data_IF_692084120843
#
_entry.id   IF_692084120843
#
_cell.length_a   1.000
_cell.length_b   1.000
_cell.length_c   1.000
_cell.angle_alpha   90.00
_cell.angle_beta   90.00
_cell.angle_gamma   90.00
#
_symmetry.space_group_name_H-M   'P 1'
#
loop_
_entity.id
_entity.type
_entity.pdbx_description
1 polymer ?
#
# COMPACT_ATOMS: atom_id res chain seq x y z
N UNK A 1 -59.95 -31.09 -29.46
CA UNK A 1 -58.92 -29.97 -28.47
C UNK A 1 -57.93 -30.14 -29.28
N UNK A 2 -56.83 -29.12 -29.58
CA UNK A 2 -56.02 -28.77 -30.60
C UNK A 2 -54.78 -28.96 -30.12
N UNK A 3 -53.64 -29.92 -30.24
CA UNK A 3 -52.18 -29.92 -29.63
C UNK A 3 -51.00 -29.00 -30.60
N UNK A 4 -50.73 -28.25 -30.18
CA UNK A 4 -49.35 -27.54 -31.31
C UNK A 4 -48.25 -27.55 -30.18
N UNK A 5 -47.01 -27.80 -30.48
CA UNK A 5 -45.89 -27.70 -29.66
C UNK A 5 -45.70 -26.20 -30.34
N UNK A 6 -45.17 -25.06 -28.79
CA UNK A 6 -44.09 -24.04 -29.65
C UNK A 6 -42.52 -24.33 -29.13
N UNK A 7 -42.09 -23.91 -30.90
CA UNK A 7 -40.48 -24.80 -30.81
C UNK A 7 -39.73 -23.55 -29.81
N UNK A 8 -38.64 -24.24 -29.27
CA UNK A 8 -37.33 -23.42 -28.98
C UNK A 8 -36.73 -22.46 -29.88
N UNK A 9 -36.44 -21.15 -29.52
CA UNK A 9 -35.89 -20.08 -30.26
C UNK A 9 -34.83 -19.78 -29.18
N UNK A 10 -33.47 -20.33 -29.65
CA UNK A 10 -32.12 -19.59 -28.45
C UNK A 10 -31.73 -18.92 -29.29
N UNK A 11 -31.46 -17.92 -28.08
CA UNK A 11 -30.73 -16.40 -28.19
C UNK A 11 -29.31 -16.50 -27.52
N UNK A 12 -28.63 -16.92 -28.55
CA UNK A 12 -27.16 -17.36 -27.87
C UNK A 12 -26.46 -16.21 -28.20
N UNK A 13 -26.35 -15.33 -26.92
CA UNK A 13 -25.55 -13.77 -27.17
C UNK A 13 -23.88 -14.44 -26.97
N UNK A 14 -23.70 -15.00 -28.27
CA UNK A 14 -21.81 -14.51 -28.18
C UNK A 14 -21.44 -13.61 -28.11
N UNK A 15 -21.23 -12.84 -26.74
CA UNK A 15 -20.29 -12.48 -26.19
C UNK A 15 -18.95 -12.37 -26.35
N UNK A 16 -18.19 -12.27 -28.15
CA UNK A 16 -16.92 -12.26 -27.74
C UNK A 16 -16.37 -11.77 -27.16
N UNK A 17 -15.80 -11.64 -25.83
CA UNK A 17 -14.76 -10.32 -25.57
C UNK A 17 -13.59 -11.35 -26.11
N UNK A 18 -13.30 -9.87 -26.99
CA UNK A 18 -11.70 -10.20 -26.88
C UNK A 18 -10.62 -10.16 -25.91
N UNK A 19 -10.35 -11.97 -25.74
CA UNK A 19 -9.17 -11.50 -24.40
C UNK A 19 -7.96 -11.39 -24.86
N UNK A 20 -8.06 -9.79 -24.61
CA UNK A 20 -6.33 -8.69 -24.90
C UNK A 20 -6.11 -9.42 -23.91
N UNK A 21 -5.24 -10.14 -23.57
CA UNK A 21 -4.35 -10.12 -22.37
C UNK A 21 -3.74 -9.13 -22.38
N UNK A 22 -4.30 -7.85 -21.17
CA UNK A 22 -3.90 -6.90 -20.84
C UNK A 22 -2.75 -6.94 -20.02
N UNK A 23 -1.28 -6.65 -20.43
CA UNK A 23 -0.37 -6.92 -20.06
C UNK A 23 -0.62 -5.33 -18.70
N UNK A 24 -0.65 -6.75 -17.91
CA UNK A 24 -0.82 -6.34 -15.83
C UNK A 24 0.17 -5.14 -15.23
N UNK A 25 -0.25 -4.17 -15.44
CA UNK A 25 0.58 -2.69 -15.16
C UNK A 25 0.71 -2.78 -13.38
N UNK A 26 1.34 -3.65 -12.92
CA UNK A 26 1.95 -3.72 -11.24
C UNK A 26 2.41 -2.27 -10.72
N UNK A 27 2.67 -1.52 -11.53
CA UNK A 27 2.22 0.34 -11.16
C UNK A 27 1.72 0.97 -11.02
N UNK A 28 0.52 0.20 -11.15
CA UNK A 28 -0.93 0.77 -10.72
C UNK A 28 -1.29 0.66 -9.30
N UNK A 29 -0.86 -0.32 -8.82
CA UNK A 29 -1.46 -0.86 -7.61
C UNK A 29 -0.36 -0.99 -5.95
N UNK A 30 0.91 -0.48 -6.67
CA UNK A 30 2.09 -0.28 -6.34
C UNK A 30 2.25 -1.36 -5.86
N UNK A 31 2.31 -2.78 -6.75
CA UNK A 31 2.47 -4.10 -6.82
C UNK A 31 4.38 -4.33 -6.91
N UNK A 32 4.64 -3.66 -7.26
CA UNK A 32 5.95 -3.39 -8.20
C UNK A 32 7.20 -2.79 -7.00
N UNK A 33 6.87 -2.78 -5.87
CA UNK A 33 7.99 -2.67 -4.69
C UNK A 33 7.65 -3.80 -3.85
N UNK A 34 8.60 -4.05 -2.56
CA UNK A 34 7.74 -4.60 -1.74
C UNK A 34 7.01 -4.31 -0.68
N UNK A 35 6.06 -5.45 -0.73
CA UNK A 35 4.48 -5.33 -0.35
C UNK A 35 4.38 -6.96 0.42
N UNK A 36 3.50 -7.34 1.22
CA UNK A 36 2.58 -8.50 1.15
C UNK A 36 2.16 -9.21 0.34
N UNK A 37 2.98 -10.34 0.25
CA UNK A 37 2.37 -11.13 -0.93
C UNK A 37 0.62 -11.53 -1.04
N UNK A 38 -0.20 -11.34 0.18
CA UNK A 38 -1.44 -11.98 -0.11
C UNK A 38 -2.33 -10.73 0.91
N UNK A 39 -1.89 -9.59 0.97
CA UNK A 39 -2.70 -7.87 1.13
C UNK A 39 -2.89 -7.27 0.33
N UNK A 40 -3.50 -6.62 0.18
CA UNK A 40 -4.33 -5.28 -0.54
C UNK A 40 -5.40 -4.59 0.57
N UNK A 41 -4.72 -2.92 0.76
CA UNK A 41 -5.54 -2.24 0.91
C UNK A 41 -6.53 -1.69 0.23
N UNK A 42 -7.30 -1.64 0.16
CA UNK A 42 -9.21 -1.25 -0.54
C UNK A 42 -9.49 -0.16 0.12
N UNK A 43 -9.61 1.38 -0.48
CA UNK A 43 -10.56 2.28 -0.19
C UNK A 43 -11.59 2.88 -0.62
N UNK A 44 -13.02 2.87 0.26
CA UNK A 44 -14.19 2.41 -0.25
C UNK A 44 -14.83 4.01 -0.31
N UNK A 45 -15.63 4.63 -1.56
CA UNK A 45 -16.04 5.61 -1.19
C UNK A 45 -16.77 6.39 -0.54
N UNK A 46 -16.72 7.75 -0.34
CA UNK A 46 -17.64 8.45 0.16
C UNK A 46 -19.26 7.99 0.05
N UNK A 47 -19.93 7.80 1.21
CA UNK A 47 -21.63 7.74 1.02
C UNK A 47 -22.01 5.66 0.52
N UNK A 48 -20.41 5.33 0.91
CA UNK A 48 -21.21 3.47 0.60
C UNK A 48 -21.50 3.13 2.36
N UNK A 49 -22.23 2.35 2.25
CA UNK A 49 -22.63 2.26 3.70
C UNK A 49 -21.88 1.02 4.51
N UNK A 50 -21.26 1.55 5.64
CA UNK A 50 -20.16 0.76 5.81
C UNK A 50 -20.19 -0.61 6.03
N UNK A 51 -21.60 -0.92 6.54
CA UNK A 51 -21.51 -2.56 6.95
C UNK A 51 -21.93 -3.15 5.56
N UNK A 52 -22.35 -2.52 4.13
CA UNK A 52 -22.88 -3.12 2.97
C UNK A 52 -21.40 -2.97 1.85
N UNK A 53 -20.43 -2.25 2.47
CA UNK A 53 -18.94 -2.03 1.76
C UNK A 53 -18.06 -3.37 2.67
N UNK A 54 -18.30 -3.39 3.56
CA UNK A 54 -17.39 -4.24 4.45
C UNK A 54 -17.78 -5.65 3.79
N UNK A 55 -19.45 -5.88 3.76
CA UNK A 55 -19.66 -7.31 3.07
C UNK A 55 -19.24 -7.79 2.03
N UNK A 56 -19.14 -6.16 1.03
CA UNK A 56 -18.51 -6.66 -0.34
C UNK A 56 -17.01 -7.18 -0.14
N UNK A 57 -16.32 -6.64 0.52
CA UNK A 57 -14.41 -6.74 0.76
C UNK A 57 -14.92 -7.90 1.34
N UNK A 58 -15.51 -8.69 2.20
CA UNK A 58 -15.19 -10.20 2.92
C UNK A 58 -16.08 -10.74 1.99
N UNK A 59 -16.45 -11.08 0.45
CA UNK A 59 -16.49 -11.87 -0.40
C UNK A 59 -15.40 -12.06 -1.07
N UNK A 60 -14.43 -11.66 -0.88
CA UNK A 60 -12.91 -11.59 -1.63
C UNK A 60 -11.67 -12.00 -1.11
N UNK A 61 -11.94 -11.43 0.13
CA UNK A 61 -10.85 -12.09 1.34
C UNK A 61 -11.37 -12.84 2.45
N UNK A 62 -10.13 -13.79 2.49
CA UNK A 62 -10.60 -14.81 3.66
C UNK A 62 -10.37 -13.90 5.24
N UNK A 63 -9.88 -12.29 5.42
CA UNK A 63 -10.38 -11.64 6.54
C UNK A 63 -10.13 -9.77 5.96
N UNK A 64 -11.04 -9.42 7.05
CA UNK A 64 -10.72 -7.79 6.85
C UNK A 64 -10.61 -7.12 8.17
N UNK A 65 -9.64 -6.22 8.15
CA UNK A 65 -9.25 -5.21 8.81
C UNK A 65 -9.66 -3.96 8.79
N UNK A 66 -10.36 -3.47 9.29
CA UNK A 66 -10.33 -1.99 9.09
C UNK A 66 -9.04 -1.15 9.68
N UNK A 67 -8.43 -0.12 8.81
CA UNK A 67 -7.77 0.65 9.13
C UNK A 67 -7.95 1.85 9.69
N UNK A 68 -8.97 2.71 9.06
CA UNK A 68 -9.55 3.56 9.25
C UNK A 68 -11.21 3.91 8.81
N UNK A 69 -12.14 4.79 8.79
CA UNK A 69 -13.45 5.01 8.37
C UNK A 69 -13.45 4.77 7.00
N UNK A 70 -12.69 4.62 5.93
CA UNK A 70 -13.41 4.22 4.54
C UNK A 70 -12.11 2.86 4.43
N UNK A 71 -10.74 2.73 4.44
CA UNK A 71 -9.48 1.98 4.38
C UNK A 71 -9.85 0.54 4.99
N UNK A 72 -10.16 -0.18 4.25
CA UNK A 72 -9.58 -1.83 4.85
C UNK A 72 -8.45 -2.87 4.20
N UNK A 73 -7.88 -3.50 5.31
CA UNK A 73 -6.78 -4.54 4.55
C UNK A 73 -7.47 -5.71 4.66
N UNK A 74 -7.51 -6.35 3.68
CA UNK A 74 -7.63 -7.58 2.90
C UNK A 74 -6.77 -8.36 2.72
N UNK A 75 -6.88 -9.79 3.36
CA UNK A 75 -6.07 -10.79 3.25
C UNK A 75 -6.11 -12.01 2.69
N UNK A 76 -5.56 -12.15 1.83
CA UNK A 76 -5.83 -13.66 0.70
C UNK A 76 -5.24 -15.04 1.29
N UNK A 77 -5.69 -16.44 0.61
CA UNK A 77 -5.23 -16.79 0.37
C UNK A 77 -3.45 -16.83 -0.17
N UNK A 78 -2.30 -17.82 0.10
CA UNK A 78 -0.88 -17.32 -0.54
C UNK A 78 -0.66 -17.85 -1.96
N UNK A 79 -1.71 -18.11 -2.42
CA UNK A 79 -2.09 -18.34 -4.20
C UNK A 79 -2.50 -17.42 -4.79
N UNK A 80 -2.99 -16.44 -4.38
CA UNK A 80 -4.05 -15.24 -4.90
C UNK A 80 -3.12 -14.15 -5.82
N UNK A 81 -3.02 -13.97 -7.40
CA UNK A 81 -2.86 -12.97 -8.18
C UNK A 81 -3.60 -11.58 -7.84
N UNK A 82 -2.28 -11.49 -6.88
CA UNK A 82 -2.87 -9.70 -6.19
C UNK A 82 -3.39 -8.69 -7.40
N UNK A 83 -2.39 -9.24 -8.32
CA UNK A 83 -2.55 -7.98 -9.27
C UNK A 83 -3.96 -8.27 -9.86
N UNK A 84 -4.38 -9.36 -10.57
CA UNK A 84 -6.22 -9.69 -11.31
C UNK A 84 -7.11 -9.51 -10.18
N UNK A 85 -6.51 -9.50 -8.51
CA UNK A 85 -7.18 -9.35 -7.33
C UNK A 85 -7.78 -7.87 -7.19
N UNK A 86 -6.51 -6.81 -7.24
CA UNK A 86 -6.28 -5.69 -7.43
C UNK A 86 -7.52 -5.45 -8.48
N UNK A 87 -7.41 -5.38 -9.52
CA UNK A 87 -7.91 -5.27 -10.81
C UNK A 87 -9.56 -5.60 -10.65
N UNK A 88 -9.90 -6.62 -10.07
CA UNK A 88 -11.42 -7.01 -9.25
C UNK A 88 -12.38 -6.49 -8.47
N UNK A 89 -10.94 -5.85 -7.89
CA UNK A 89 -11.49 -4.59 -6.41
C UNK A 89 -11.46 -3.42 -7.35
N UNK A 90 -10.82 -3.37 -8.07
CA UNK A 90 -10.68 -1.08 -8.37
C UNK A 90 -12.11 -1.49 -9.44
N UNK A 91 -12.59 -2.18 -9.89
CA UNK A 91 -13.43 -2.56 -10.64
C UNK A 91 -14.79 -2.38 -10.04
N UNK A 92 -15.03 -2.46 -8.79
CA UNK A 92 -16.14 -2.10 -8.14
C UNK A 92 -17.08 -0.94 -8.04
N UNK A 93 -18.17 -0.53 -7.85
CA UNK A 93 -18.43 0.92 -8.28
C UNK A 93 -18.68 1.37 -7.26
N UNK A 94 -18.15 0.60 -5.32
CA UNK A 94 -18.15 1.26 -4.51
C UNK A 94 -16.77 1.15 -4.05
N UNK A 95 -15.74 1.17 -4.79
CA UNK A 95 -14.22 1.46 -4.65
C UNK A 95 -13.54 2.44 -5.00
N UNK A 96 -13.04 3.20 -4.07
CA UNK A 96 -12.02 4.29 -4.81
C UNK A 96 -10.68 3.97 -4.84
N UNK A 97 -10.43 3.61 -4.41
CA UNK A 97 -8.85 3.28 -4.84
C UNK A 97 -8.16 1.43 -4.06
N UNK A 98 -7.31 0.91 -4.40
CA UNK A 98 -6.70 -0.61 -3.82
C UNK A 98 -5.34 -0.04 -4.29
N UNK A 99 -4.46 -1.07 -3.28
CA UNK A 99 -3.01 -0.65 -3.01
C UNK A 99 -2.46 -1.49 -2.42
N UNK A 100 -1.19 -1.92 -2.44
CA UNK A 100 -0.36 -3.03 -2.30
C UNK A 100 -0.21 -2.37 -0.41
N UNK A 101 -0.03 -3.25 0.41
CA UNK A 101 0.41 -3.54 1.41
C UNK A 101 2.21 -3.37 1.71
N UNK A 102 2.26 -1.61 1.26
CA UNK A 102 3.78 -2.01 1.26
C UNK A 102 4.42 -2.12 2.21
N UNK A 103 5.85 -2.70 2.07
CA UNK A 103 6.90 -2.86 3.33
C UNK A 103 7.79 -2.08 3.00
N UNK A 104 7.41 -0.77 4.02
CA UNK A 104 8.56 0.44 3.78
C UNK A 104 9.90 0.45 5.29
N UNK A 105 10.64 0.51 4.53
CA UNK A 105 12.22 0.40 5.86
C UNK A 105 12.17 1.94 5.50
N UNK A 106 12.90 2.48 6.67
CA UNK A 106 13.31 3.60 7.42
C UNK A 106 15.00 3.35 7.27
N UNK A 107 15.46 3.57 6.58
CA UNK A 107 16.86 3.23 6.41
C UNK A 107 17.64 4.14 7.22
N UNK A 108 17.44 5.64 6.96
CA UNK A 108 18.08 6.79 7.15
C UNK A 108 17.85 7.19 8.82
N UNK A 109 18.69 7.45 9.52
CA UNK A 109 18.16 8.06 10.59
C UNK A 109 19.15 9.16 11.18
N UNK A 110 19.68 9.72 9.80
CA UNK A 110 19.70 10.76 9.39
C UNK A 110 18.79 11.76 9.27
N UNK A 111 18.47 13.26 9.94
CA UNK A 111 17.58 14.05 9.45
C UNK A 111 17.86 14.75 8.09
N UNK A 112 15.94 14.93 7.75
CA UNK A 112 16.01 15.56 6.63
C UNK A 112 16.03 16.94 6.12
N UNK A 113 16.78 17.67 7.70
CA UNK A 113 16.77 19.48 7.96
C UNK A 113 17.52 19.74 6.58
N UNK A 114 17.17 20.41 5.89
CA UNK A 114 17.99 21.26 4.79
C UNK A 114 19.47 22.17 4.99
N UNK A 115 19.56 22.16 6.44
CA UNK A 115 20.27 22.73 6.88
C UNK A 115 21.23 22.05 7.55
N UNK A 116 21.31 20.62 7.40
CA UNK A 116 22.08 19.70 8.18
C UNK A 116 23.14 19.23 7.95
N UNK A 117 23.52 19.84 6.17
CA UNK A 117 24.88 19.42 5.71
C UNK A 117 25.49 20.82 6.01
N UNK A 118 25.29 21.75 7.18
CA UNK A 118 26.01 22.68 7.56
C UNK A 118 26.23 22.25 8.77
N UNK A 119 25.87 21.85 9.49
CA UNK A 119 25.95 21.29 11.08
C UNK A 119 27.36 20.28 11.03
N UNK A 120 28.53 21.12 10.66
CA UNK A 120 29.92 20.66 10.75
C UNK A 120 30.09 19.28 12.25
N UNK A 121 29.66 20.03 13.35
CA UNK A 121 30.09 18.89 14.63
C UNK A 121 28.97 17.65 14.13
N UNK A 122 28.01 17.49 13.57
CA UNK A 122 27.48 16.61 13.50
C UNK A 122 27.40 15.60 12.36
N UNK A 123 27.73 16.01 11.59
CA UNK A 123 28.85 15.30 10.14
C UNK A 123 29.39 15.80 9.76
N UNK A 124 30.89 15.61 9.74
CA UNK A 124 31.66 16.60 9.01
C UNK A 124 32.22 15.40 7.95
N UNK A 125 31.70 16.07 6.50
CA UNK A 125 32.23 15.08 4.96
C UNK A 125 33.46 16.33 4.66
N UNK A 126 33.54 17.53 5.19
CA UNK A 126 34.90 18.08 4.90
C UNK A 126 34.53 19.70 4.57
N UNK A 127 33.38 19.85 4.89
CA UNK A 127 32.80 21.12 4.33
C UNK A 127 33.61 22.05 4.89
N UNK A 128 33.75 23.69 3.61
CA UNK A 128 34.80 24.40 4.57
C UNK A 128 36.52 24.17 4.28
N UNK A 129 36.74 23.61 3.63
CA UNK A 129 38.12 22.80 3.62
C UNK A 129 38.42 22.50 5.06
N UNK A 130 37.81 21.42 5.53
CA UNK A 130 37.67 20.64 7.18
C UNK A 130 37.71 19.39 6.58
N UNK A 131 39.21 18.85 7.80
CA UNK A 131 38.92 17.70 7.36
C UNK A 131 37.92 16.62 8.03
N UNK A 132 37.45 15.91 6.57
CA UNK A 132 36.51 15.14 6.81
C UNK A 132 36.50 14.10 8.13
N UNK A 133 35.41 13.54 8.54
CA UNK A 133 35.27 12.59 9.58
C UNK A 133 35.88 12.77 11.11
N UNK A 134 36.09 14.14 11.01
CA UNK A 134 36.29 14.56 12.30
C UNK A 134 34.83 15.76 12.85
N UNK A 135 34.38 14.65 13.64
CA UNK A 135 32.86 15.07 14.12
C UNK A 135 32.11 14.66 15.75
N UNK A 136 31.59 15.05 15.84
CA UNK A 136 31.38 13.87 17.20
C UNK A 136 30.52 12.57 17.18
N UNK A 137 30.51 11.94 15.90
CA UNK A 137 29.63 10.35 15.08
C UNK A 137 28.27 10.63 15.70
N UNK A 138 27.52 11.88 15.24
CA UNK A 138 25.97 11.78 15.82
C UNK A 138 25.51 10.81 15.07
N UNK A 139 25.37 10.72 13.36
CA UNK A 139 25.50 10.02 12.29
C UNK A 139 25.03 8.43 12.90
N UNK A 140 26.56 8.08 12.94
CA UNK A 140 26.81 6.54 13.57
C UNK A 140 26.30 6.87 14.90
N UNK A 141 26.09 7.37 16.08
CA UNK A 141 25.57 7.05 16.80
C UNK A 141 24.20 6.60 16.42
N UNK A 142 23.24 7.27 15.83
CA UNK A 142 21.94 7.54 15.27
C UNK A 142 21.47 5.83 14.79
N UNK A 143 22.14 5.01 13.83
CA UNK A 143 21.92 3.85 13.91
C UNK A 143 22.07 3.16 14.90
N UNK A 144 22.63 3.33 15.96
CA UNK A 144 22.10 2.50 17.34
C UNK A 144 20.93 3.04 17.76
N UNK A 145 20.77 4.14 18.14
CA UNK A 145 20.01 4.80 18.88
C UNK A 145 19.86 6.55 18.91
N UNK A 146 18.47 7.14 18.86
CA UNK A 146 18.44 8.23 18.72
C UNK A 146 17.89 8.77 20.06
N UNK A 147 18.23 7.85 21.21
CA UNK A 147 17.66 7.91 22.29
C UNK A 147 16.39 7.00 22.81
N UNK A 148 15.96 7.63 24.37
CA UNK A 148 14.84 7.21 24.98
C UNK A 148 14.42 8.43 25.77
N UNK A 149 12.65 8.56 25.29
CA UNK A 149 11.89 9.27 25.67
C UNK A 149 12.02 8.79 27.19
N UNK A 150 12.65 7.85 27.92
CA UNK A 150 12.45 8.06 29.46
C UNK A 150 13.72 8.55 29.90
N UNK A 151 15.04 9.21 29.09
CA UNK A 151 16.04 9.88 29.45
C UNK A 151 15.57 10.97 29.73
N UNK A 152 15.43 12.22 30.59
CA UNK A 152 15.29 13.47 30.72
C UNK A 152 16.56 14.26 30.46
N UNK A 153 16.58 14.95 29.70
CA UNK A 153 17.31 16.18 29.48
C UNK A 153 17.57 17.59 30.23
N UNK A 154 18.16 17.78 31.29
CA UNK A 154 17.68 19.02 32.10
C UNK A 154 18.71 20.05 31.51
N UNK A 155 18.60 21.76 30.86
CA UNK A 155 19.02 22.36 30.80
C UNK A 155 18.92 23.73 31.91
N UNK A 156 20.08 23.83 32.66
CA UNK A 156 19.85 25.23 33.05
C UNK A 156 21.34 26.14 32.42
N UNK A 157 20.71 27.28 31.74
CA UNK A 157 21.63 28.10 30.95
C UNK A 157 21.01 29.76 31.71
#
# INVERSE_FOLDING_TARGET
MKTTPIRLFGALISLTLLATACAKDKKKFGLSGPHKDAELIVTLKDGVERNRGIALLRSYGQSTEALNGRSYLLKFSADVDLETMAETLASQSGVIAVEANQIYKLYEKTPNDTSFNELWAMKNEGQNSGKAGVDIGATAAWEETTGSRDVVVGIID
#
